data_IF_299890026730
#
_entry.id   IF_299890026730
#
_cell.length_a   1.000
_cell.length_b   1.000
_cell.length_c   1.000
_cell.angle_alpha   90.00
_cell.angle_beta   90.00
_cell.angle_gamma   90.00
#
_symmetry.space_group_name_H-M   'P 1'
#
loop_
_entity.id
_entity.type
_entity.pdbx_description
1 polymer ?
#
# COMPACT_ATOMS: atom_id res chain seq x y z
N UNK A 1 -33.65 15.87 -78.63
CA UNK A 1 -33.78 14.80 -77.43
C UNK A 1 -32.37 14.32 -77.60
N UNK A 2 -31.47 15.05 -76.08
CA UNK A 2 -29.97 14.37 -75.76
C UNK A 2 -29.94 15.51 -74.40
N UNK A 3 -30.46 15.25 -72.85
CA UNK A 3 -29.97 15.71 -71.90
C UNK A 3 -28.69 15.16 -71.50
N UNK A 4 -27.48 15.17 -71.24
CA UNK A 4 -26.40 15.40 -70.97
C UNK A 4 -26.07 15.02 -69.38
N UNK A 5 -26.44 13.68 -68.62
CA UNK A 5 -26.50 13.71 -67.18
C UNK A 5 -24.32 13.35 -67.30
N UNK A 6 -24.23 14.58 -66.19
CA UNK A 6 -23.05 14.33 -65.87
C UNK A 6 -22.97 13.83 -63.91
N UNK A 7 -22.75 13.02 -63.60
CA UNK A 7 -22.92 12.19 -62.23
C UNK A 7 -22.51 11.50 -62.43
N UNK A 8 -21.24 11.08 -61.98
CA UNK A 8 -20.44 9.98 -61.19
C UNK A 8 -19.24 10.09 -61.13
N UNK A 9 -19.32 11.09 -59.95
CA UNK A 9 -18.00 10.97 -58.92
C UNK A 9 -18.40 10.37 -57.69
N UNK A 10 -17.28 9.45 -57.49
CA UNK A 10 -17.43 8.69 -55.89
C UNK A 10 -17.60 7.18 -56.00
N UNK A 11 -16.90 6.25 -56.38
CA UNK A 11 -16.71 5.11 -55.34
C UNK A 11 -15.48 4.65 -55.83
N UNK A 12 -14.54 4.86 -54.28
CA UNK A 12 -13.90 3.30 -54.49
C UNK A 12 -12.54 4.17 -53.82
N UNK A 13 -12.04 4.67 -52.84
CA UNK A 13 -11.47 4.41 -51.96
C UNK A 13 -11.44 3.64 -50.91
N UNK A 14 -11.39 2.72 -50.95
CA UNK A 14 -11.44 1.22 -49.84
C UNK A 14 -9.84 1.76 -48.98
N UNK A 15 -9.91 2.70 -48.31
CA UNK A 15 -8.58 2.74 -47.43
C UNK A 15 -8.69 1.53 -46.76
N UNK A 16 -7.70 0.05 -47.33
CA UNK A 16 -7.11 -1.18 -46.67
C UNK A 16 -6.49 -0.52 -45.87
N UNK A 17 -6.67 -1.46 -44.22
CA UNK A 17 -5.22 -1.44 -43.13
C UNK A 17 -4.68 -0.19 -42.53
N UNK A 18 -5.36 -0.05 -41.72
CA UNK A 18 -4.08 0.03 -40.32
C UNK A 18 -4.52 -1.62 -39.64
N UNK A 19 -3.71 -2.06 -38.93
CA UNK A 19 -2.96 -3.21 -38.09
C UNK A 19 -4.08 -3.14 -36.87
N UNK A 20 -5.23 -4.33 -37.30
CA UNK A 20 -6.23 -4.56 -36.11
C UNK A 20 -5.63 -5.35 -34.77
N UNK A 21 -5.53 -4.59 -33.56
CA UNK A 21 -5.08 -4.93 -32.19
C UNK A 21 -6.13 -5.64 -31.89
N UNK A 22 -5.49 -6.99 -32.09
CA UNK A 22 -6.63 -7.96 -31.63
C UNK A 22 -7.81 -8.04 -30.42
N UNK A 23 -9.09 -8.01 -30.32
CA UNK A 23 -9.70 -8.50 -29.38
C UNK A 23 -9.48 -8.86 -28.05
N UNK A 24 -8.33 -9.80 -28.34
CA UNK A 24 -8.05 -10.85 -27.29
C UNK A 24 -6.92 -9.10 -25.96
N UNK A 25 -6.09 -8.98 -26.49
CA UNK A 25 -5.24 -7.70 -26.38
C UNK A 25 -5.72 -6.73 -25.75
N UNK A 26 -7.10 -6.27 -26.31
CA UNK A 26 -8.06 -5.26 -25.75
C UNK A 26 -8.68 -5.74 -24.20
N UNK A 27 -8.53 -7.02 -24.40
CA UNK A 27 -9.51 -7.36 -23.18
C UNK A 27 -8.25 -7.46 -21.92
N UNK A 28 -7.12 -8.30 -22.01
CA UNK A 28 -6.11 -8.43 -21.52
C UNK A 28 -5.40 -7.03 -20.90
N UNK A 29 -5.52 -5.60 -21.66
CA UNK A 29 -5.39 -4.71 -21.28
C UNK A 29 -6.30 -4.04 -20.14
N UNK A 30 -7.42 -4.12 -20.59
CA UNK A 30 -8.76 -3.42 -19.27
C UNK A 30 -8.22 -4.33 -18.12
N UNK A 31 -8.12 -5.98 -18.18
CA UNK A 31 -7.70 -6.72 -17.23
C UNK A 31 -6.83 -5.94 -16.25
N UNK A 32 -5.23 -5.80 -17.21
CA UNK A 32 -4.34 -5.14 -16.60
C UNK A 32 -4.51 -3.21 -15.83
N UNK A 33 -5.16 -2.93 -16.36
CA UNK A 33 -5.79 -1.68 -15.71
C UNK A 33 -6.63 -2.16 -14.67
N UNK A 34 -7.73 -2.82 -14.76
CA UNK A 34 -8.35 -3.00 -13.67
C UNK A 34 -7.51 -3.60 -11.91
N UNK A 35 -6.46 -4.22 -12.47
CA UNK A 35 -5.43 -5.02 -11.55
C UNK A 35 -4.60 -3.25 -11.14
N UNK A 36 -4.12 -2.76 -11.95
CA UNK A 36 -3.04 -1.66 -11.49
C UNK A 36 -4.22 -0.52 -10.60
N UNK A 37 -5.43 -0.18 -11.27
CA UNK A 37 -5.90 0.76 -10.46
C UNK A 37 -6.04 0.08 -8.46
N UNK A 38 -6.73 -0.92 -8.55
CA UNK A 38 -7.05 -1.38 -6.99
C UNK A 38 -5.64 -1.76 -6.30
N UNK A 39 -4.52 -1.78 -7.22
CA UNK A 39 -3.10 -1.80 -6.78
C UNK A 39 -2.33 -0.93 -6.04
N UNK A 40 -2.68 0.39 -6.92
CA UNK A 40 -2.46 1.48 -6.75
C UNK A 40 -2.91 2.23 -5.31
N UNK A 41 -4.26 2.22 -5.93
CA UNK A 41 -4.86 2.47 -4.68
C UNK A 41 -4.46 1.76 -2.75
N UNK A 42 -4.61 0.34 -2.90
CA UNK A 42 -3.94 -0.05 -1.65
C UNK A 42 -2.56 0.86 -1.42
N UNK A 43 -1.51 0.15 -2.38
CA UNK A 43 -0.52 0.84 -2.58
C UNK A 43 -0.29 1.89 -1.25
N UNK A 44 -0.55 2.92 -2.49
CA UNK A 44 -0.70 4.50 -1.94
C UNK A 44 -1.72 4.42 -0.61
N UNK A 45 -2.98 3.51 -0.06
CA UNK A 45 -3.27 3.76 1.27
C UNK A 45 -2.07 3.36 2.51
N UNK A 46 -1.43 2.23 2.04
CA UNK A 46 -0.50 1.73 2.60
C UNK A 46 0.69 2.83 2.91
N UNK A 47 1.33 3.73 1.92
CA UNK A 47 2.01 4.47 2.20
C UNK A 47 1.40 5.53 2.76
N UNK A 48 0.51 6.27 3.10
CA UNK A 48 -0.61 7.04 3.36
C UNK A 48 -0.12 6.75 5.00
N UNK A 49 -0.75 4.97 5.21
CA UNK A 49 -0.69 4.88 6.83
C UNK A 49 0.21 4.86 7.77
N UNK A 50 1.32 5.01 7.49
CA UNK A 50 2.78 4.87 7.19
C UNK A 50 3.25 6.50 8.27
N UNK A 51 2.35 7.82 7.71
CA UNK A 51 2.64 9.02 7.72
C UNK A 51 1.03 9.34 9.08
N UNK A 52 0.05 9.22 8.15
CA UNK A 52 -1.11 10.39 8.85
C UNK A 52 -2.16 9.28 9.87
N UNK A 53 -2.27 7.88 9.84
CA UNK A 53 -2.72 6.29 10.25
C UNK A 53 -3.24 6.01 9.63
N UNK A 54 -3.73 4.66 10.72
CA UNK A 54 -4.60 3.49 10.10
C UNK A 54 -6.24 4.36 10.47
N UNK A 55 -6.28 5.26 10.14
CA UNK A 55 -7.48 6.16 10.95
C UNK A 55 -8.73 5.65 9.75
N UNK A 56 -9.64 5.21 10.40
CA UNK A 56 -11.09 5.22 9.57
C UNK A 56 -11.24 6.68 8.43
N UNK A 57 -11.31 8.03 9.30
CA UNK A 57 -11.19 9.30 8.79
C UNK A 57 -9.92 8.99 7.59
N UNK A 58 -8.67 8.70 7.37
CA UNK A 58 -8.22 8.89 6.63
C UNK A 58 -8.64 7.60 5.29
N UNK A 59 -9.11 6.52 5.82
CA UNK A 59 -9.16 5.62 5.20
C UNK A 59 -10.63 5.65 4.20
N UNK A 60 -11.30 6.53 4.72
CA UNK A 60 -12.44 7.14 4.05
C UNK A 60 -12.50 8.30 3.09
N UNK A 61 -11.32 8.88 3.19
CA UNK A 61 -10.89 9.89 2.71
C UNK A 61 -10.14 9.48 0.94
N UNK A 62 -9.39 8.42 1.54
CA UNK A 62 -8.63 7.99 0.08
C UNK A 62 -9.46 7.37 -0.54
N UNK A 63 -10.77 6.63 -0.21
CA UNK A 63 -11.30 5.85 -0.81
C UNK A 63 -12.53 6.90 -1.63
N UNK A 64 -12.82 7.74 -0.77
CA UNK A 64 -13.38 8.59 -1.40
C UNK A 64 -12.55 9.58 -2.84
N UNK A 65 -11.47 9.74 -2.50
CA UNK A 65 -10.90 10.61 -3.65
C UNK A 65 -10.95 9.51 -5.06
N UNK A 66 -10.37 8.59 -4.33
CA UNK A 66 -9.98 7.65 -5.75
C UNK A 66 -11.23 7.29 -6.75
N UNK A 67 -12.84 7.44 -6.00
CA UNK A 67 -13.60 7.34 -6.70
C UNK A 67 -14.05 8.76 -6.94
N UNK A 68 -13.88 9.57 -6.62
CA UNK A 68 -13.96 10.72 -7.19
C UNK A 68 -13.13 11.54 -8.57
N UNK A 69 -11.49 11.08 -8.39
CA UNK A 69 -10.86 10.59 -9.79
C UNK A 69 -11.35 10.12 -10.45
N UNK A 70 -11.58 8.31 -10.40
CA UNK A 70 -12.15 7.84 -11.05
C UNK A 70 -13.64 7.95 -12.29
N UNK A 71 -14.49 8.42 -11.25
CA UNK A 71 -15.50 9.50 -12.07
C UNK A 71 -15.10 10.73 -12.68
N UNK A 72 -14.82 11.40 -12.59
CA UNK A 72 -13.77 12.64 -13.38
C UNK A 72 -13.30 11.90 -14.84
N UNK A 73 -12.55 10.59 -14.37
CA UNK A 73 -11.32 9.78 -15.31
C UNK A 73 -12.54 9.10 -16.56
N UNK A 74 -13.69 8.54 -15.77
CA UNK A 74 -15.21 8.27 -16.72
C UNK A 74 -15.66 9.41 -17.64
N UNK A 75 -15.77 10.41 -17.39
CA UNK A 75 -16.07 11.56 -17.81
C UNK A 75 -15.26 11.76 -19.32
N UNK A 76 -13.98 11.81 -18.69
CA UNK A 76 -13.16 12.61 -19.87
C UNK A 76 -12.89 11.32 -20.72
N UNK A 77 -12.44 10.15 -20.11
CA UNK A 77 -11.94 8.96 -21.41
C UNK A 77 -13.49 8.49 -22.15
N UNK A 78 -14.62 8.58 -21.61
CA UNK A 78 -15.99 8.99 -23.08
C UNK A 78 -16.09 9.95 -23.82
N UNK A 79 -15.52 11.20 -23.52
CA UNK A 79 -15.30 12.11 -24.16
C UNK A 79 -14.26 12.42 -25.37
N UNK A 80 -13.21 11.67 -24.88
CA UNK A 80 -12.01 11.32 -25.45
C UNK A 80 -12.06 10.33 -26.09
N UNK A 81 -12.64 9.21 -25.84
CA UNK A 81 -12.82 7.87 -27.06
C UNK A 81 -14.04 8.10 -28.15
N UNK A 82 -15.19 8.99 -27.72
CA UNK A 82 -16.32 9.73 -28.94
C UNK A 82 -15.27 10.51 -30.10
N UNK A 83 -14.15 11.69 -29.73
CA UNK A 83 -13.66 12.40 -30.01
C UNK A 83 -12.55 11.48 -31.09
N UNK A 84 -11.74 10.75 -30.75
CA UNK A 84 -10.69 9.83 -31.50
C UNK A 84 -10.78 8.56 -31.24
N UNK A 85 -12.05 7.76 -31.56
CA UNK A 85 -12.16 6.20 -31.45
C UNK A 85 -10.87 5.06 -31.90
N UNK A 86 -9.85 5.53 -31.62
CA UNK A 86 -8.44 4.76 -32.21
C UNK A 86 -7.58 3.84 -31.51
N UNK A 87 -7.13 2.85 -31.95
CA UNK A 87 -6.16 2.17 -31.35
C UNK A 87 -5.15 2.89 -30.38
N UNK A 88 -4.82 3.99 -31.48
CA UNK A 88 -3.25 4.41 -31.13
C UNK A 88 -3.33 5.51 -29.67
N UNK A 89 -4.38 6.73 -29.53
CA UNK A 89 -4.43 7.35 -28.70
C UNK A 89 -4.84 6.47 -27.68
N UNK A 90 -5.72 5.08 -27.40
CA UNK A 90 -6.12 4.28 -26.39
C UNK A 90 -4.84 4.11 -25.82
N UNK A 91 -3.60 3.00 -26.59
CA UNK A 91 -3.00 2.81 -26.05
C UNK A 91 -1.14 3.77 -25.59
N UNK A 92 -2.02 4.87 -26.43
CA UNK A 92 -1.08 6.38 -25.81
C UNK A 92 -1.36 6.73 -24.32
N UNK A 93 -2.48 6.56 -24.39
CA UNK A 93 -3.09 6.79 -22.77
C UNK A 93 -2.89 5.89 -21.40
N UNK A 94 -3.14 4.69 -22.16
CA UNK A 94 -2.38 3.23 -21.16
C UNK A 94 -1.03 3.53 -20.78
N UNK A 95 -0.31 4.43 -22.01
CA UNK A 95 1.16 3.95 -21.72
C UNK A 95 1.33 5.08 -20.48
N UNK A 96 0.76 6.39 -20.85
CA UNK A 96 0.77 7.72 -20.03
C UNK A 96 0.26 7.50 -18.78
N UNK A 97 -0.65 6.68 -18.42
CA UNK A 97 -1.18 6.31 -17.44
C UNK A 97 -0.36 5.21 -16.39
N UNK A 98 0.46 4.17 -16.96
CA UNK A 98 1.26 3.41 -16.56
C UNK A 98 2.85 4.11 -15.86
N UNK A 99 2.97 5.07 -17.12
CA UNK A 99 4.13 6.57 -16.72
C UNK A 99 3.90 7.34 -15.31
N UNK A 100 2.66 8.01 -15.13
CA UNK A 100 2.31 8.32 -14.29
C UNK A 100 1.91 8.27 -12.91
N UNK A 101 1.84 6.64 -13.18
CA UNK A 101 1.47 5.43 -11.71
C UNK A 101 2.85 5.45 -11.45
N UNK A 102 4.26 5.28 -11.71
CA UNK A 102 4.84 4.71 -11.44
C UNK A 102 5.94 6.54 -11.04
N UNK A 103 6.09 7.23 -11.75
CA UNK A 103 6.04 8.98 -11.44
C UNK A 103 5.36 9.13 -10.26
N UNK A 104 3.83 9.62 -10.28
CA UNK A 104 3.77 10.23 -9.22
C UNK A 104 3.31 9.11 -7.92
N UNK A 105 3.50 7.86 -7.89
CA UNK A 105 3.56 6.74 -6.43
C UNK A 105 4.82 7.43 -6.24
N UNK A 106 6.18 7.45 -6.89
CA UNK A 106 7.53 8.03 -6.23
C UNK A 106 7.69 8.97 -5.75
N UNK A 107 6.93 10.03 -6.55
CA UNK A 107 6.49 11.40 -5.66
C UNK A 107 5.78 11.25 -4.20
N UNK A 108 4.93 10.76 -4.50
CA UNK A 108 4.19 10.39 -2.98
C UNK A 108 5.10 10.00 -2.09
N UNK A 109 5.79 8.83 -2.13
CA UNK A 109 6.82 8.73 -1.41
C UNK A 109 8.04 10.36 -0.64
N UNK A 110 8.66 10.74 -2.13
CA UNK A 110 9.48 12.23 -1.27
C UNK A 110 8.24 13.12 -0.39
N UNK A 111 7.36 13.21 -1.05
CA UNK A 111 6.26 14.01 -0.04
C UNK A 111 6.03 13.38 0.82
N UNK A 112 6.04 12.31 1.18
CA UNK A 112 5.41 11.48 2.43
C UNK A 112 6.62 11.61 3.55
N UNK A 113 7.74 11.41 2.87
CA UNK A 113 8.91 11.19 3.74
C UNK A 113 8.86 12.99 4.31
N UNK A 114 9.13 14.11 3.17
CA UNK A 114 8.76 15.42 3.90
C UNK A 114 7.80 15.50 5.01
N UNK A 115 6.64 15.21 4.73
CA UNK A 115 5.96 15.24 5.48
C UNK A 115 6.29 14.60 7.06
N UNK A 116 6.11 13.32 7.49
CA UNK A 116 6.78 13.06 8.58
C UNK A 116 8.21 13.25 8.93
N UNK A 117 9.02 14.20 8.41
CA UNK A 117 10.05 15.26 9.16
C UNK A 117 9.16 16.18 9.93
N UNK A 118 8.35 16.84 9.02
CA UNK A 118 7.13 17.94 9.50
C UNK A 118 6.48 17.63 10.34
N UNK A 119 5.99 16.19 10.86
CA UNK A 119 5.12 15.93 11.50
C UNK A 119 5.67 15.73 13.09
N UNK A 120 7.21 15.28 13.02
CA UNK A 120 7.99 14.80 13.89
C UNK A 120 8.44 16.52 14.24
N UNK A 121 8.51 17.46 13.48
CA UNK A 121 8.61 19.26 13.99
C UNK A 121 7.52 19.70 14.35
N UNK A 122 5.81 19.23 14.40
CA UNK A 122 5.09 19.87 15.04
C UNK A 122 4.51 20.83 14.38
N UNK A 123 4.91 20.90 12.78
CA UNK A 123 4.65 22.00 11.85
C UNK A 123 3.27 21.54 11.22
N UNK A 124 1.86 22.44 11.85
CA UNK A 124 0.62 22.48 11.57
C UNK A 124 0.68 23.05 9.91
N UNK A 125 1.37 23.68 9.23
CA UNK A 125 1.08 24.50 7.78
C UNK A 125 1.65 23.62 6.87
N UNK A 126 3.12 22.62 7.33
CA UNK A 126 3.75 21.66 6.47
C UNK A 126 2.78 20.42 6.46
N UNK A 127 2.25 19.95 7.31
CA UNK A 127 1.41 18.82 7.34
C UNK A 127 0.25 19.03 6.78
N UNK A 128 -0.86 20.17 6.84
CA UNK A 128 -2.00 20.58 5.53
C UNK A 128 -1.55 20.59 4.26
N UNK A 129 -0.32 20.92 4.02
CA UNK A 129 0.40 21.50 2.49
C UNK A 129 0.84 20.23 2.18
N UNK A 130 1.18 19.09 2.94
CA UNK A 130 1.73 18.06 2.33
C UNK A 130 0.25 16.69 2.15
N UNK A 131 -0.56 17.20 3.00
CA UNK A 131 -1.78 16.43 2.38
C UNK A 131 -2.10 16.38 1.08
N UNK A 132 -2.55 17.85 0.74
CA UNK A 132 -2.61 18.55 -0.60
C UNK A 132 -1.84 18.06 -1.51
N UNK A 133 -0.54 18.07 -1.13
CA UNK A 133 0.48 17.47 -2.12
C UNK A 133 -0.39 16.15 -2.47
N UNK A 134 -0.71 15.17 -1.50
CA UNK A 134 -0.49 13.68 -2.18
C UNK A 134 -1.74 13.70 -2.69
N UNK A 135 -2.66 14.27 -2.38
CA UNK A 135 -4.27 14.62 -3.32
C UNK A 135 -3.83 14.65 -4.53
N UNK A 136 -2.77 15.88 -4.60
CA UNK A 136 -2.47 16.29 -6.51
C UNK A 136 -2.05 15.32 -7.15
N UNK A 137 -1.13 14.04 -6.36
CA UNK A 137 -0.26 13.42 -6.56
C UNK A 137 -0.64 11.78 -7.49
N UNK A 138 -1.74 11.89 -6.27
CA UNK A 138 -2.71 10.75 -6.72
C UNK A 138 -3.78 11.47 -7.62
N UNK A 139 -4.37 12.31 -8.19
CA UNK A 139 -5.25 12.90 -8.87
C UNK A 139 -5.34 11.91 -10.29
N UNK A 140 -3.70 12.87 -10.70
CA UNK A 140 -3.52 12.25 -12.04
C UNK A 140 -3.38 10.77 -12.32
N UNK A 141 -3.35 10.05 -12.05
CA UNK A 141 -2.73 8.48 -12.48
C UNK A 141 -4.34 8.03 -12.37
N UNK A 142 -5.13 8.46 -10.95
CA UNK A 142 -6.18 7.82 -10.54
C UNK A 142 -7.53 8.17 -11.88
N UNK A 143 -7.10 9.43 -12.27
CA UNK A 143 -8.15 9.94 -13.23
C UNK A 143 -7.73 9.47 -14.67
N UNK A 144 -6.72 9.03 -14.85
CA UNK A 144 -6.40 8.50 -15.89
C UNK A 144 -6.01 6.73 -16.11
N UNK A 145 -6.34 6.13 -15.01
CA UNK A 145 -7.09 4.96 -14.99
C UNK A 145 -8.50 4.90 -15.36
N UNK A 146 -9.37 5.70 -14.55
CA UNK A 146 -10.67 6.15 -15.31
C UNK A 146 -10.97 6.00 -16.65
N UNK A 147 -10.36 6.73 -17.64
CA UNK A 147 -10.40 7.15 -18.65
C UNK A 147 -10.34 5.52 -18.98
N UNK A 148 -9.72 4.77 -19.31
CA UNK A 148 -9.10 3.47 -19.84
C UNK A 148 -10.46 2.90 -19.96
N UNK A 149 -11.15 2.62 -18.91
CA UNK A 149 -12.81 1.36 -19.06
C UNK A 149 -13.31 2.28 -20.40
N UNK A 150 -14.20 3.24 -20.21
CA UNK A 150 -14.86 3.94 -21.37
C UNK A 150 -14.52 3.76 -22.33
N UNK A 151 -13.48 4.10 -23.12
CA UNK A 151 -12.51 4.13 -24.26
C UNK A 151 -12.63 2.98 -24.77
N UNK A 152 -11.98 1.74 -23.65
CA UNK A 152 -11.77 0.16 -24.35
C UNK A 152 -13.28 -0.39 -24.63
N UNK A 153 -14.18 0.40 -24.15
CA UNK A 153 -15.78 -0.13 -24.31
C UNK A 153 -16.19 0.85 -26.24
N UNK A 154 -15.71 1.88 -26.08
CA UNK A 154 -15.84 2.58 -26.96
C UNK A 154 -15.15 1.90 -28.22
N UNK A 155 -13.74 1.03 -28.48
CA UNK A 155 -13.36 0.99 -29.30
C UNK A 155 -13.42 -0.37 -29.89
N UNK A 156 -14.49 -0.89 -28.71
CA UNK A 156 -14.41 -2.69 -29.14
C UNK A 156 -16.02 -3.03 -29.35
N UNK A 157 -17.32 -2.03 -29.40
CA UNK A 157 -18.36 -1.89 -29.67
C UNK A 157 -18.07 -1.28 -31.08
N UNK A 158 -18.96 -2.11 -32.48
CA UNK A 158 -19.13 -1.54 -33.56
C UNK A 158 -20.64 -1.53 -33.90
N UNK A 159 -21.48 -1.99 -33.52
CA UNK A 159 -23.16 -2.07 -33.40
C UNK A 159 -24.10 -2.01 -31.71
N UNK A 160 -24.20 -1.10 -32.12
CA UNK A 160 -25.30 -0.96 -30.82
C UNK A 160 -26.17 -1.69 -30.21
N UNK A 161 -26.47 -3.17 -31.32
CA UNK A 161 -27.01 -4.29 -30.76
C UNK A 161 -26.03 -4.87 -29.58
N UNK A 162 -24.46 -4.73 -30.32
CA UNK A 162 -23.64 -5.66 -28.92
C UNK A 162 -23.01 -4.46 -28.13
N UNK A 163 -23.72 -3.36 -27.94
CA UNK A 163 -23.50 -2.08 -27.12
C UNK A 163 -23.44 -3.18 -25.91
N UNK A 164 -24.36 -3.48 -25.22
CA UNK A 164 -24.37 -4.36 -23.78
C UNK A 164 -23.32 -5.21 -23.31
N UNK A 165 -23.57 -6.31 -24.48
CA UNK A 165 -22.97 -7.65 -24.10
C UNK A 165 -21.03 -6.87 -23.88
N UNK A 166 -20.86 -5.96 -24.71
CA UNK A 166 -19.55 -5.53 -24.97
C UNK A 166 -19.24 -4.88 -23.17
N UNK A 167 -20.05 -3.99 -23.40
CA UNK A 167 -19.58 -3.00 -21.89
C UNK A 167 -19.62 -4.46 -20.71
N UNK A 168 -20.70 -5.18 -20.51
CA UNK A 168 -20.89 -5.66 -19.36
C UNK A 168 -19.34 -7.01 -19.94
N UNK A 169 -19.09 -7.21 -20.69
CA UNK A 169 -17.79 -8.49 -20.70
C UNK A 169 -16.86 -7.32 -20.49
N UNK A 170 -16.56 -6.02 -21.11
CA UNK A 170 -15.26 -4.96 -20.36
C UNK A 170 -15.49 -5.16 -18.71
N UNK A 171 -16.66 -4.64 -17.97
CA UNK A 171 -16.89 -4.33 -17.28
C UNK A 171 -16.26 -6.03 -15.81
N UNK A 172 -17.21 -7.00 -16.65
CA UNK A 172 -16.46 -8.11 -16.16
C UNK A 172 -15.01 -8.18 -15.76
N UNK A 173 -13.94 -8.62 -16.88
CA UNK A 173 -13.24 -8.54 -17.02
C UNK A 173 -12.06 -7.51 -16.39
N UNK A 174 -12.63 -6.08 -16.16
CA UNK A 174 -11.79 -5.48 -15.21
C UNK A 174 -12.19 -5.38 -13.61
N UNK A 175 -13.01 -5.75 -13.48
CA UNK A 175 -13.74 -6.83 -11.80
C UNK A 175 -12.67 -7.44 -11.49
N UNK A 176 -12.60 -8.34 -12.63
CA UNK A 176 -11.10 -9.74 -12.14
C UNK A 176 -9.89 -9.41 -12.43
N UNK A 177 -9.63 -8.38 -12.83
CA UNK A 177 -8.03 -7.25 -12.90
C UNK A 177 -8.10 -7.29 -11.52
N UNK A 178 -9.55 -6.07 -11.06
CA UNK A 178 -9.18 -5.71 -9.57
C UNK A 178 -9.41 -6.45 -8.70
N UNK A 179 -10.34 -7.35 -8.45
CA UNK A 179 -10.04 -8.51 -7.29
C UNK A 179 -8.61 -9.16 -6.95
N UNK A 180 -7.66 -9.42 -8.20
CA UNK A 180 -6.32 -9.67 -8.45
C UNK A 180 -5.70 -8.50 -8.13
N UNK A 181 -5.80 -7.27 -8.20
CA UNK A 181 -5.15 -5.93 -7.49
C UNK A 181 -5.48 -5.63 -6.33
N UNK A 182 -6.51 -6.43 -5.65
CA UNK A 182 -6.81 -6.39 -4.36
C UNK A 182 -5.80 -6.90 -3.30
N UNK A 183 -6.13 -8.37 -3.76
CA UNK A 183 -4.79 -9.32 -2.97
C UNK A 183 -3.70 -9.61 -3.46
N UNK A 184 -3.00 -9.59 -4.76
CA UNK A 184 -1.55 -9.48 -4.99
C UNK A 184 -0.71 -8.85 -4.17
N UNK A 185 -0.90 -7.04 -4.04
CA UNK A 185 -0.01 -6.55 -3.69
C UNK A 185 -0.53 -6.72 -2.22
N UNK A 186 -1.39 -6.78 -1.48
CA UNK A 186 -1.65 -6.42 0.19
C UNK A 186 -1.00 -8.09 0.92
N UNK A 187 -1.67 -8.98 0.36
CA UNK A 187 -1.03 -10.10 0.86
C UNK A 187 0.02 -10.89 0.53
N UNK A 188 0.87 -10.39 -1.02
CA UNK A 188 2.16 -10.99 -1.66
C UNK A 188 2.84 -9.12 -1.49
N UNK A 189 2.89 -8.78 -2.15
CA UNK A 189 3.83 -8.28 -2.95
C UNK A 189 4.23 -7.05 -2.05
N UNK A 190 2.87 -6.41 -1.18
CA UNK A 190 3.98 -5.22 -0.25
C UNK A 190 4.32 -6.23 1.24
N UNK A 191 4.16 -7.34 1.48
CA UNK A 191 4.75 -7.99 3.12
C UNK A 191 6.64 -8.38 2.32
N UNK A 192 6.50 -8.86 0.87
CA UNK A 192 8.07 -9.41 0.35
C UNK A 192 8.86 -8.35 -0.06
N UNK A 193 8.39 -7.23 -0.60
CA UNK A 193 9.14 -6.25 -1.63
C UNK A 193 8.85 -4.78 -0.85
N UNK A 194 7.82 -4.62 -0.33
CA UNK A 194 7.41 -3.14 0.58
C UNK A 194 6.63 -2.08 -0.37
N UNK A 195 5.59 -1.12 -0.26
CA UNK A 195 5.00 -0.24 -0.72
C UNK A 195 5.40 0.43 -2.39
N UNK A 196 7.02 0.65 -1.66
CA UNK A 196 7.30 1.46 -3.30
C UNK A 196 7.41 0.53 -4.18
N UNK A 197 8.15 -0.45 -3.95
CA UNK A 197 8.63 -1.36 -4.85
C UNK A 197 6.82 -2.11 -5.53
N UNK A 198 6.28 -2.33 -4.64
CA UNK A 198 4.60 -2.42 -5.48
C UNK A 198 4.20 -1.40 -6.40
N UNK A 199 3.98 -0.24 -5.54
CA UNK A 199 4.00 0.68 -6.95
C UNK A 199 4.32 0.83 -8.28
N UNK A 200 5.65 0.31 -7.98
CA UNK A 200 6.76 0.19 -9.64
C UNK A 200 6.49 -0.99 -9.94
N UNK A 201 6.52 -2.53 -9.60
CA UNK A 201 5.77 -3.03 -10.51
C UNK A 201 4.62 -3.22 -11.31
N UNK A 202 3.24 -2.12 -10.58
CA UNK A 202 2.18 -2.64 -10.90
C UNK A 202 2.13 -1.12 -12.31
N UNK A 203 2.65 -0.51 -12.08
CA UNK A 203 2.91 0.51 -13.13
C UNK A 203 3.66 -0.02 -13.71
N UNK A 204 4.96 -0.28 -13.78
CA UNK A 204 5.41 -0.46 -15.45
C UNK A 204 4.62 -1.88 -15.67
N UNK A 205 3.85 -2.78 -15.04
CA UNK A 205 3.30 -4.33 -15.69
C UNK A 205 2.38 -2.87 -16.64
N UNK A 206 1.39 -2.29 -16.13
CA UNK A 206 0.60 -1.20 -17.07
C UNK A 206 1.37 -0.33 -18.16
N UNK A 207 2.58 -0.04 -17.70
CA UNK A 207 3.22 1.04 -19.03
C UNK A 207 3.72 0.05 -20.07
N UNK A 208 4.23 -1.48 -19.51
CA UNK A 208 4.78 -2.82 -20.81
C UNK A 208 3.73 -3.09 -21.71
N UNK A 209 2.36 -2.81 -21.06
CA UNK A 209 0.86 -3.42 -21.98
C UNK A 209 0.30 -1.86 -22.54
N UNK A 210 0.66 -0.74 -22.25
CA UNK A 210 0.40 0.29 -23.20
C UNK A 210 1.88 0.47 -24.11
N UNK A 211 2.78 0.17 -23.65
CA UNK A 211 3.77 0.02 -24.58
C UNK A 211 3.74 -0.95 -26.15
N UNK A 212 3.59 -2.15 -25.43
CA UNK A 212 3.36 -3.02 -26.60
C UNK A 212 2.20 -3.07 -27.29
N UNK A 213 0.63 -2.50 -26.80
CA UNK A 213 -0.13 -1.86 -27.88
C UNK A 213 0.48 -0.96 -28.62
N UNK A 214 0.72 0.13 -28.48
CA UNK A 214 1.67 1.55 -28.90
C UNK A 214 2.70 0.84 -30.10
N UNK A 215 3.29 0.23 -29.87
CA UNK A 215 4.18 -0.49 -30.53
C UNK A 215 3.68 -1.15 -32.37
N UNK A 216 2.59 -1.82 -31.59
CA UNK A 216 1.41 -2.74 -32.88
C UNK A 216 0.67 -1.77 -33.47
N UNK A 217 0.32 -0.50 -32.98
CA UNK A 217 -0.93 0.10 -33.95
C UNK A 217 0.38 1.27 -34.56
N UNK A 218 1.56 1.48 -33.69
CA UNK A 218 2.30 2.52 -34.51
C UNK A 218 3.93 2.75 -34.11
N UNK A 219 4.80 1.83 -34.79
CA UNK A 219 5.95 1.52 -34.31
C UNK A 219 6.84 3.16 -34.14
N UNK A 220 6.56 4.24 -34.83
CA UNK A 220 7.24 5.44 -34.11
C UNK A 220 6.90 6.44 -32.93
N UNK A 221 5.35 5.63 -32.56
CA UNK A 221 5.04 6.09 -31.30
C UNK A 221 5.77 5.20 -30.31
N UNK A 222 5.40 4.31 -30.36
CA UNK A 222 6.53 3.05 -29.38
C UNK A 222 7.85 3.33 -29.32
N UNK A 223 8.79 3.97 -29.93
CA UNK A 223 10.06 4.28 -30.21
C UNK A 223 9.79 5.40 -28.73
N UNK A 224 9.40 6.68 -28.85
CA UNK A 224 9.23 7.85 -27.58
C UNK A 224 8.73 7.49 -26.75
N UNK A 225 7.64 6.01 -26.67
CA UNK A 225 7.23 5.39 -25.31
C UNK A 225 8.57 4.59 -24.61
N UNK A 226 9.53 3.92 -25.17
CA UNK A 226 10.45 3.21 -24.73
C UNK A 226 11.64 4.28 -23.83
N UNK A 227 11.46 5.56 -24.74
CA UNK A 227 12.23 6.55 -24.35
C UNK A 227 11.73 7.38 -22.92
N UNK A 228 10.28 6.89 -22.83
CA UNK A 228 9.69 7.18 -21.08
C UNK A 228 10.09 6.13 -20.25
N UNK A 229 10.35 5.30 -20.43
CA UNK A 229 10.82 3.77 -19.55
C UNK A 229 12.44 4.20 -19.05
N UNK A 230 13.25 4.63 -20.20
CA UNK A 230 14.53 4.86 -20.06
C UNK A 230 14.70 6.08 -18.69
N UNK A 231 13.42 7.18 -19.17
CA UNK A 231 13.53 8.35 -18.19
C UNK A 231 12.97 8.05 -16.93
N UNK A 232 12.09 7.15 -16.79
CA UNK A 232 12.22 6.55 -15.04
C UNK A 232 12.91 5.82 -14.53
N UNK A 233 13.65 4.94 -15.43
CA UNK A 233 14.78 4.01 -14.69
C UNK A 233 15.59 5.07 -13.60
N UNK A 234 15.94 6.06 -13.81
CA UNK A 234 16.86 6.68 -12.48
C UNK A 234 16.06 7.20 -11.49
N UNK A 235 14.89 7.39 -12.07
CA UNK A 235 13.62 7.83 -10.91
C UNK A 235 13.01 6.55 -9.70
N UNK A 236 13.37 4.88 -10.90
CA UNK A 236 13.00 3.77 -9.81
C UNK A 236 13.94 3.88 -9.00
N UNK A 237 15.75 3.39 -9.95
CA UNK A 237 16.85 3.53 -9.16
C UNK A 237 17.33 4.50 -7.89
N UNK A 238 16.38 5.59 -7.98
CA UNK A 238 16.56 6.49 -6.73
C UNK A 238 15.36 6.69 -6.03
N UNK A 239 14.13 6.74 -6.18
CA UNK A 239 13.19 6.22 -5.51
C UNK A 239 12.45 5.40 -5.01
N UNK A 240 13.25 4.17 -5.18
CA UNK A 240 13.15 2.84 -4.22
C UNK A 240 14.26 2.39 -3.30
N UNK A 241 15.68 3.48 -3.10
CA UNK A 241 16.69 3.72 -2.20
C UNK A 241 16.38 4.40 -1.07
N UNK A 242 17.30 3.84 0.12
CA UNK A 242 16.95 4.82 1.26
C UNK A 242 15.75 4.36 2.01
N UNK A 243 15.51 5.31 3.03
CA UNK A 243 14.71 5.05 3.98
C UNK A 243 12.84 5.38 4.10
N UNK A 244 12.06 5.01 4.17
CA UNK A 244 11.14 5.67 3.69
C UNK A 244 10.34 6.87 4.58
N UNK A 245 10.84 6.99 6.27
CA UNK A 245 11.02 7.59 7.33
C UNK A 245 12.67 8.05 7.27
N UNK A 246 12.52 9.41 7.86
CA UNK A 246 14.03 10.03 8.26
C UNK A 246 14.06 10.23 9.74
N UNK A 247 14.16 9.85 10.83
CA UNK A 247 14.03 9.59 11.83
C UNK A 247 15.66 10.19 12.65
N UNK A 248 16.05 10.94 13.24
CA UNK A 248 17.49 11.08 14.10
C UNK A 248 17.78 9.83 14.64
N UNK A 249 18.76 9.20 14.60
CA UNK A 249 18.89 8.12 15.64
C UNK A 249 18.09 6.53 15.23
N UNK A 250 17.72 6.59 13.68
CA UNK A 250 16.95 5.43 12.96
C UNK A 250 17.73 4.78 12.61
N UNK A 251 17.71 3.82 13.30
CA UNK A 251 18.86 2.25 12.78
C UNK A 251 18.23 1.26 12.04
N UNK A 252 17.02 1.15 12.44
CA UNK A 252 16.45 -0.21 11.67
C UNK A 252 14.82 0.38 11.12
N UNK A 253 14.61 -0.17 10.11
CA UNK A 253 13.19 0.11 9.63
C UNK A 253 13.26 -1.25 8.34
N UNK A 254 11.63 -1.64 8.36
CA UNK A 254 10.93 -2.66 7.55
C UNK A 254 9.21 -2.34 7.32
N UNK A 255 8.94 -2.81 6.17
CA UNK A 255 7.81 -3.01 6.03
C UNK A 255 7.33 -4.76 6.07
N UNK A 256 6.32 -4.83 7.14
CA UNK A 256 5.59 -6.28 7.07
C UNK A 256 4.39 -6.33 6.46
N UNK A 257 3.81 -7.63 6.65
CA UNK A 257 2.42 -7.36 6.39
C UNK A 257 1.09 -6.65 6.74
N UNK A 258 1.66 -6.16 8.68
CA UNK A 258 0.94 -5.58 9.32
C UNK A 258 1.37 -4.35 9.76
N UNK A 259 2.40 -4.35 9.70
CA UNK A 259 3.45 -2.81 10.17
C UNK A 259 4.34 -2.44 9.38
N UNK A 260 4.48 -0.73 9.55
CA UNK A 260 5.78 -0.25 9.44
C UNK A 260 6.47 0.02 10.67
N UNK A 261 7.56 -0.74 10.35
CA UNK A 261 8.27 -1.42 11.50
C UNK A 261 9.57 -0.22 11.76
N UNK A 262 10.31 0.47 13.04
CA UNK A 262 11.55 1.34 12.87
C UNK A 262 12.05 1.18 14.50
N UNK A 263 13.36 0.99 14.42
CA UNK A 263 13.94 1.56 15.66
C UNK A 263 14.86 2.23 15.83
N UNK A 264 14.54 3.30 16.74
CA UNK A 264 15.55 4.28 16.48
C UNK A 264 15.89 4.37 17.99
N UNK A 265 17.51 5.12 17.88
CA UNK A 265 18.57 4.84 19.18
C UNK A 265 18.17 6.29 19.78
N UNK A 266 18.48 6.76 20.96
CA UNK A 266 18.57 7.94 21.42
C UNK A 266 19.10 7.68 22.88
N UNK A 267 20.66 8.36 22.79
CA UNK A 267 21.36 8.23 24.08
C UNK A 267 22.10 6.23 23.82
N UNK A 268 21.63 5.95 24.95
CA UNK A 268 21.89 4.22 25.36
C UNK A 268 20.28 3.55 24.84
N UNK A 269 19.39 4.20 24.68
CA UNK A 269 18.02 3.59 25.17
C UNK A 269 17.85 3.31 23.13
N UNK A 270 17.22 1.91 22.56
CA UNK A 270 16.37 1.71 21.23
C UNK A 270 15.24 1.94 21.81
N UNK A 271 14.18 2.34 20.65
CA UNK A 271 12.93 2.69 21.05
C UNK A 271 11.71 2.18 19.63
N UNK A 272 10.83 1.25 19.84
CA UNK A 272 10.56 0.48 18.84
C UNK A 272 9.34 1.55 18.25
N UNK A 273 8.82 1.89 17.13
CA UNK A 273 8.07 2.40 16.20
C UNK A 273 7.36 2.10 15.63
N UNK A 274 6.05 2.19 15.49
CA UNK A 274 5.17 1.38 14.79
C UNK A 274 4.48 2.05 13.79
N UNK A 275 4.17 2.18 12.70
CA UNK A 275 3.49 3.04 11.40
C UNK A 275 3.72 4.24 11.37
N UNK A 276 2.60 5.20 12.23
CA UNK A 276 2.83 6.90 12.07
C UNK A 276 3.85 6.86 12.94
N UNK A 277 4.36 6.51 14.01
CA UNK A 277 5.48 6.79 14.87
C UNK A 277 5.81 7.38 15.54
N UNK A 278 4.39 7.82 16.33
CA UNK A 278 4.07 8.78 17.20
C UNK A 278 3.99 8.35 18.55
N UNK A 279 3.93 7.12 18.63
CA UNK A 279 4.22 6.15 20.29
C UNK A 279 5.23 5.23 20.47
N UNK A 280 5.97 4.86 21.44
CA UNK A 280 6.91 3.90 21.49
C UNK A 280 6.42 2.56 21.75
N UNK A 281 6.41 1.80 21.51
CA UNK A 281 5.69 0.41 21.53
C UNK A 281 6.93 -0.38 22.09
N UNK A 282 7.74 -0.21 22.04
CA UNK A 282 8.98 -1.13 23.23
C UNK A 282 10.01 -0.19 23.54
N UNK A 283 10.78 -0.23 24.18
CA UNK A 283 12.08 -0.04 24.94
C UNK A 283 13.19 -0.50 25.84
N UNK A 284 14.48 -0.32 25.25
CA UNK A 284 15.64 -0.98 25.57
C UNK A 284 16.42 -0.14 26.20
N UNK A 285 17.16 -0.20 26.71
CA UNK A 285 18.54 0.41 27.34
C UNK A 285 19.69 -0.75 27.54
N UNK A 286 20.82 -0.02 27.29
CA UNK A 286 21.84 -1.21 27.54
C UNK A 286 22.23 -0.77 28.77
N UNK A 287 22.64 -1.92 29.13
CA UNK A 287 23.04 -2.88 30.93
C UNK A 287 21.37 -3.15 31.34
N UNK A 288 20.18 -3.09 30.81
CA UNK A 288 19.19 -3.38 30.66
C UNK A 288 18.12 -2.33 31.81
N UNK A 289 18.38 -1.37 32.32
CA UNK A 289 17.58 -0.03 32.56
C UNK A 289 16.59 0.32 32.42
N UNK A 290 15.63 0.63 32.91
CA UNK A 290 14.00 0.47 32.54
C UNK A 290 13.57 2.19 33.11
N UNK A 291 12.76 2.61 32.26
CA UNK A 291 12.09 3.55 32.94
C UNK A 291 11.40 3.51 33.86
N UNK A 292 11.89 5.12 34.57
CA UNK A 292 11.24 5.23 36.27
C UNK A 292 9.57 4.88 36.14
N UNK A 293 8.86 5.62 34.91
CA UNK A 293 7.29 5.63 34.69
C UNK A 293 6.95 5.68 33.33
N UNK A 294 6.59 4.79 33.01
CA UNK A 294 5.95 4.49 31.60
C UNK A 294 5.06 3.65 31.98
N UNK A 295 3.98 3.77 30.32
CA UNK A 295 2.61 2.16 30.73
C UNK A 295 2.86 0.94 30.97
N UNK A 296 4.29 0.28 30.44
CA UNK A 296 4.77 -0.76 31.22
C UNK A 296 5.14 -0.95 32.22
N UNK A 297 4.94 -0.07 33.18
CA UNK A 297 5.39 0.50 34.39
C UNK A 297 4.57 -0.01 35.29
N UNK A 298 3.48 0.51 34.65
CA UNK A 298 1.90 0.40 35.19
C UNK A 298 1.45 -1.08 34.58
N UNK A 299 1.87 -1.51 33.64
CA UNK A 299 1.23 -3.10 33.35
C UNK A 299 2.06 -3.82 34.44
N UNK A 300 3.40 -3.88 35.29
CA UNK A 300 4.15 -4.56 36.28
C UNK A 300 3.79 -4.15 37.36
N UNK A 301 2.71 -2.95 37.44
CA UNK A 301 2.52 -2.64 38.70
C UNK A 301 1.18 -4.03 38.83
N UNK A 302 0.19 -4.17 38.29
CA UNK A 302 -0.31 -5.38 38.09
C UNK A 302 -0.95 -6.13 39.24
N UNK A 303 -0.24 -7.00 39.97
CA UNK A 303 -0.09 -7.96 40.42
C UNK A 303 -0.06 -7.52 41.80
N UNK A 304 0.00 -6.47 42.27
CA UNK A 304 0.52 -5.62 43.67
C UNK A 304 -0.70 -4.91 43.90
N UNK A 305 -2.17 -4.81 42.87
CA UNK A 305 -3.47 -4.41 43.27
C UNK A 305 -4.42 -5.97 44.32
N UNK A 306 -3.67 -7.00 44.15
CA UNK A 306 -3.91 -8.19 44.74
C UNK A 306 -3.89 -8.26 46.59
N UNK A 307 -4.78 -8.45 47.22
CA UNK A 307 -4.20 -8.66 48.36
C UNK A 307 -3.31 -9.79 49.10
N UNK A 308 -2.61 -9.80 50.23
CA UNK A 308 -1.26 -10.39 50.47
C UNK A 308 -0.04 -10.09 49.37
N UNK A 309 1.23 -11.63 50.21
CA UNK A 309 2.07 -11.65 49.14
C UNK A 309 2.27 -11.69 47.76
N UNK A 310 2.73 -10.40 47.07
CA UNK A 310 2.78 -10.82 45.93
C UNK A 310 3.45 -11.83 44.84
N UNK A 311 3.05 -12.71 44.83
CA UNK A 311 4.07 -14.30 43.59
C UNK A 311 3.45 -13.83 42.33
N UNK A 312 4.71 -13.79 41.45
CA UNK A 312 4.02 -14.43 39.83
C UNK A 312 5.00 -15.98 39.74
N UNK A 313 4.26 -16.49 39.31
CA UNK A 313 5.04 -18.01 38.15
C UNK A 313 4.65 -18.40 37.20
N UNK A 314 4.03 -17.60 36.71
CA UNK A 314 3.74 -17.53 34.90
C UNK A 314 3.35 -16.33 34.91
N UNK A 315 3.24 -15.88 33.25
CA UNK A 315 3.29 -14.60 32.68
C UNK A 315 2.56 -14.88 30.98
N UNK A 316 1.36 -14.56 30.66
CA UNK A 316 1.45 -14.15 29.72
C UNK A 316 1.03 -12.64 28.59
N UNK A 317 2.06 -12.97 27.41
CA UNK A 317 1.95 -11.17 26.99
C UNK A 317 0.97 -11.59 25.65
N UNK A 318 0.09 -10.68 25.20
CA UNK A 318 -0.56 -10.78 24.34
C UNK A 318 -0.25 -9.22 23.76
N UNK A 319 0.25 -9.15 22.31
CA UNK A 319 0.95 -8.08 22.09
C UNK A 319 2.32 -7.66 22.84
N UNK A 320 3.46 -8.83 22.25
CA UNK A 320 4.43 -8.59 23.15
C UNK A 320 5.55 -7.60 22.39
N UNK A 321 5.01 -7.25 21.40
CA UNK A 321 5.79 -5.94 20.39
C UNK A 321 7.93 -6.59 20.66
N UNK A 322 8.50 -5.62 21.05
CA UNK A 322 9.87 -6.35 21.27
C UNK A 322 10.24 -6.65 22.71
N UNK A 323 9.52 -6.77 24.05
CA UNK A 323 9.32 -7.87 25.04
C UNK A 323 10.14 -7.41 25.83
N UNK A 324 9.52 -5.52 26.16
CA UNK A 324 9.59 -4.79 26.91
C UNK A 324 8.71 -5.05 28.51
N UNK A 325 7.55 -6.04 28.00
CA UNK A 325 6.95 -6.32 29.50
C UNK A 325 7.83 -7.40 30.37
N UNK A 326 8.26 -8.71 29.41
CA UNK A 326 9.05 -9.74 29.86
C UNK A 326 10.06 -9.39 30.60
N UNK A 327 10.86 -8.33 30.26
CA UNK A 327 12.39 -8.14 30.75
C UNK A 327 11.60 -7.36 31.78
N UNK A 328 10.87 -6.78 32.21
CA UNK A 328 10.48 -6.05 33.46
C UNK A 328 10.04 -7.34 34.38
N UNK A 329 9.00 -7.92 34.05
CA UNK A 329 8.75 -9.18 35.07
C UNK A 329 10.18 -9.94 35.42
N UNK A 330 10.88 -10.18 34.80
CA UNK A 330 12.13 -11.07 34.88
C UNK A 330 12.98 -10.39 35.60
N UNK A 331 12.66 -9.36 36.08
CA UNK A 331 13.93 -8.21 36.71
C UNK A 331 13.31 -8.25 37.87
N UNK A 332 12.01 -8.13 38.59
CA UNK A 332 11.00 -7.76 39.39
C UNK A 332 10.64 -9.42 40.19
N UNK A 333 10.37 -10.33 39.77
CA UNK A 333 9.77 -11.74 39.73
C UNK A 333 10.92 -12.90 39.59
N UNK A 334 11.96 -12.64 39.05
CA UNK A 334 13.24 -13.48 38.41
C UNK A 334 12.84 -14.22 37.30
N UNK A 335 13.32 -15.79 37.05
CA UNK A 335 12.90 -16.22 35.90
C UNK A 335 11.84 -17.16 35.99
N UNK A 336 10.85 -16.35 35.48
CA UNK A 336 9.46 -17.44 35.50
C UNK A 336 9.01 -17.48 34.46
N UNK A 337 8.47 -18.47 34.19
CA UNK A 337 7.47 -19.31 32.76
C UNK A 337 7.20 -17.80 31.84
N UNK A 338 7.33 -17.51 30.69
CA UNK A 338 6.40 -16.91 30.12
C UNK A 338 5.84 -17.27 28.69
N UNK A 339 4.91 -16.65 28.47
CA UNK A 339 4.59 -16.82 26.44
C UNK A 339 4.41 -15.59 26.23
N UNK A 340 4.99 -14.89 25.11
CA UNK A 340 4.08 -14.03 24.22
C UNK A 340 4.17 -14.17 22.99
N UNK A 341 2.77 -13.86 22.85
CA UNK A 341 2.18 -13.81 21.40
C UNK A 341 2.46 -12.48 20.79
N UNK A 342 2.75 -12.66 19.72
CA UNK A 342 3.19 -11.00 18.56
C UNK A 342 2.54 -11.35 17.13
N UNK A 343 1.51 -10.81 16.85
CA UNK A 343 0.55 -11.16 15.60
C UNK A 343 1.98 -10.80 14.38
N UNK A 344 3.27 -9.57 14.29
CA UNK A 344 4.01 -9.68 13.24
C UNK A 344 5.38 -10.59 13.74
N UNK A 345 5.95 -11.19 12.92
CA UNK A 345 7.06 -12.03 13.20
C UNK A 345 8.11 -10.98 12.95
N UNK A 346 8.08 -9.72 12.14
CA UNK A 346 9.16 -9.42 12.05
C UNK A 346 9.26 -8.50 13.19
N UNK A 347 8.29 -7.85 13.93
CA UNK A 347 8.32 -7.04 15.31
C UNK A 347 9.74 -8.20 16.06
N UNK A 348 9.21 -9.16 16.18
CA UNK A 348 9.68 -10.21 17.12
C UNK A 348 11.12 -10.52 16.72
N UNK A 349 11.32 -10.72 15.42
CA UNK A 349 12.92 -10.47 15.08
C UNK A 349 13.29 -8.93 15.43
N UNK A 350 12.75 -8.09 15.23
CA UNK A 350 13.41 -6.73 15.75
C UNK A 350 13.64 -6.26 17.40
N UNK A 351 12.62 -7.38 17.98
CA UNK A 351 13.36 -7.51 19.21
C UNK A 351 14.22 -8.07 20.03
N UNK A 352 14.70 -9.47 18.81
CA UNK A 352 15.91 -10.21 19.51
C UNK A 352 17.04 -9.48 18.83
N UNK A 353 16.83 -8.52 17.62
CA UNK A 353 17.80 -7.69 16.78
C UNK A 353 18.56 -6.70 17.82
N UNK A 354 17.63 -5.72 17.91
CA UNK A 354 17.72 -4.61 18.67
C UNK A 354 17.61 -4.60 20.08
N UNK A 355 16.26 -5.26 20.89
CA UNK A 355 15.77 -4.84 22.22
C UNK A 355 16.63 -5.84 23.29
N UNK A 356 17.41 -7.05 22.62
CA UNK A 356 18.19 -8.22 23.44
C UNK A 356 16.88 -9.00 23.99
N UNK A 357 16.06 -9.33 23.27
CA UNK A 357 14.82 -10.31 23.40
C UNK A 357 15.68 -11.38 23.07
N UNK A 358 16.34 -12.43 24.74
CA UNK A 358 16.55 -13.43 24.67
C UNK A 358 16.38 -14.27 26.06
N UNK A 359 15.51 -14.06 26.55
CA UNK A 359 14.83 -14.63 27.93
C UNK A 359 14.86 -16.07 27.46
N UNK A 360 15.63 -16.78 28.40
CA UNK A 360 15.52 -17.93 27.96
C UNK A 360 14.28 -19.40 28.69
N UNK A 361 13.30 -18.32 29.42
CA UNK A 361 12.04 -18.34 29.91
C UNK A 361 11.07 -18.32 29.00
N UNK A 362 11.10 -17.32 27.88
CA UNK A 362 10.13 -17.05 27.28
C UNK A 362 9.98 -18.05 25.82
N UNK A 363 8.46 -18.21 26.09
CA UNK A 363 8.41 -19.03 24.30
C UNK A 363 7.18 -17.83 23.30
N UNK A 364 8.60 -17.44 22.61
CA UNK A 364 8.05 -16.25 21.32
C UNK A 364 6.91 -17.24 20.53
N UNK A 365 5.73 -16.79 20.11
CA UNK A 365 5.03 -17.23 19.53
C UNK A 365 4.26 -16.09 18.95
N UNK A 366 4.80 -16.64 17.28
CA UNK A 366 4.01 -15.54 16.06
C UNK A 366 2.84 -15.83 15.65
N UNK A 367 1.81 -14.72 15.99
CA UNK A 367 0.16 -15.21 15.79
C UNK A 367 -0.78 -14.42 16.25
N UNK A 368 -2.00 -14.63 15.86
CA UNK A 368 -3.13 -14.03 16.68
C UNK A 368 -3.53 -14.16 18.14
N UNK A 369 -3.44 -13.01 18.80
CA UNK A 369 -3.16 -12.89 20.16
C UNK A 369 -4.71 -14.37 20.73
N UNK A 370 -5.71 -14.13 20.01
CA UNK A 370 -6.70 -14.51 20.41
C UNK A 370 -6.84 -15.85 20.41
N UNK A 371 -6.36 -16.14 18.98
CA UNK A 371 -6.39 -17.64 18.42
C UNK A 371 -5.39 -18.67 19.23
N UNK A 372 -4.32 -17.94 19.37
CA UNK A 372 -3.35 -18.10 20.17
C UNK A 372 -3.52 -18.73 21.53
N UNK A 373 -4.37 -18.13 22.39
CA UNK A 373 -4.59 -17.67 23.84
C UNK A 373 -5.24 -18.83 24.13
N UNK A 374 -6.24 -18.61 22.99
CA UNK A 374 -7.19 -20.59 23.00
C UNK A 374 -6.55 -21.83 23.12
N UNK A 375 -5.48 -21.56 22.43
CA UNK A 375 -4.69 -22.80 22.53
C UNK A 375 -3.40 -23.07 23.81
N UNK A 376 -3.47 -22.39 24.24
CA UNK A 376 -2.64 -22.28 25.42
C UNK A 376 -3.08 -22.80 26.48
N UNK A 377 -2.53 -23.89 26.92
CA UNK A 377 -3.24 -24.73 28.44
C UNK A 377 -2.43 -24.84 29.61
N UNK A 378 -1.46 -23.72 29.78
CA UNK A 378 -1.27 -23.01 30.75
C UNK A 378 -1.77 -22.42 31.92
N UNK A 379 -1.93 -22.33 33.10
CA UNK A 379 -2.69 -21.14 33.60
C UNK A 379 -1.90 -19.88 33.99
N UNK A 380 -2.34 -18.64 34.09
CA UNK A 380 -1.34 -17.61 33.90
C UNK A 380 -1.66 -16.88 35.24
N UNK A 381 -0.50 -16.27 36.09
CA UNK A 381 -1.22 -15.51 37.24
C UNK A 381 -0.99 -13.97 37.12
N UNK A 382 -0.72 -14.01 35.67
CA UNK A 382 -0.56 -12.61 34.93
C UNK A 382 -0.60 -12.64 33.39
N UNK A 383 -2.15 -12.00 33.20
CA UNK A 383 -2.13 -12.10 31.64
C UNK A 383 -2.23 -10.23 31.58
N UNK A 384 -1.00 -10.04 30.34
CA UNK A 384 -0.94 -8.39 29.58
C UNK A 384 -1.28 -8.36 28.60
N UNK A 385 -1.83 -7.65 28.30
CA UNK A 385 -2.58 -7.19 26.67
C UNK A 385 -1.99 -6.01 26.34
N UNK A 386 -1.14 -5.96 25.26
CA UNK A 386 -0.34 -4.32 24.92
C UNK A 386 -0.49 -4.30 23.37
N UNK A 387 -1.61 -4.13 22.54
CA UNK A 387 -2.03 -4.31 21.31
C UNK A 387 -1.99 -3.28 20.81
N UNK A 388 -1.30 -2.59 19.35
CA UNK A 388 -0.99 -0.95 19.08
C UNK A 388 -2.93 -0.80 18.51
N UNK A 389 -3.06 0.20 18.67
CA UNK A 389 -3.96 0.75 18.93
C UNK A 389 -5.35 0.09 18.39
N UNK A 390 -5.93 -1.35 18.19
CA UNK A 390 -7.29 -1.71 18.32
C UNK A 390 -7.29 -3.39 18.75
N UNK A 391 -7.18 -3.71 19.87
CA UNK A 391 -7.88 -4.70 20.51
C UNK A 391 -8.89 -4.51 20.41
N UNK A 392 -9.77 -5.63 19.88
CA UNK A 392 -11.28 -5.69 19.58
C UNK A 392 -11.88 -6.43 20.76
N UNK A 393 -11.44 -5.48 21.59
CA UNK A 393 -12.18 -6.28 22.84
C UNK A 393 -13.78 -6.08 23.04
N UNK A 394 -14.46 -7.36 22.89
CA UNK A 394 -15.64 -7.13 23.08
C UNK A 394 -16.22 -6.84 24.80
N UNK A 395 -16.87 -6.37 24.81
CA UNK A 395 -17.14 -5.74 26.14
C UNK A 395 -18.10 -7.34 26.64
N UNK A 396 -17.51 -8.28 27.25
CA UNK A 396 -17.84 -9.44 27.74
C UNK A 396 -17.29 -11.17 27.92
N UNK A 397 -16.42 -10.01 29.45
CA UNK A 397 -16.31 -11.12 30.27
C UNK A 397 -16.90 -10.28 31.69
#
# INVERSE_FOLDING_TARGET
>A
MRTTHYGEYLISNQTTLSPTLSRPYLYFTVFMAGMSTLAIEFTTSRMLQTVYGTSNIVWANVIGLVLFFLTVGYFIGGRLADKRPYPTPFYTLVTATGFASVFFLMLTSVVLRSAAAAMAAVNVGAIASSLVAVIFTLAVPVTLLGCISPFAIRLAVRDVNEAGRISGRIYAISTWGSLLGTYLPVLLVIPLAGSRVTAVIFGLLLLLVGLVGLWQSKKKAGLWAVALLVLLLPIILWGTRGTIKAYEGQIFETESAYNYIQVVRQGECNYLLLNEGQAYHSFYCDGGAVPRVSVWSIMLAAPFFNPGPVRVHNLAVIGLAAGTIPKQYGRVFGPIPMDGIELDPAIIQAGVDYFALTEPNMNLIAGDGRYELNRLENQYDVITIECPTKCPTSPGI
#
